data_IF_888992133605
#
_entry.id   IF_888992133605
#
_cell.length_a   1.000
_cell.length_b   1.000
_cell.length_c   1.000
_cell.angle_alpha   90.00
_cell.angle_beta   90.00
_cell.angle_gamma   90.00
#
_symmetry.space_group_name_H-M   'P 1'
#
loop_
_entity.id
_entity.type
_entity.pdbx_description
1 polymer ?
#
# COMPACT_ATOMS: atom_id res chain seq x y z
N UNK A 1 13.77 -2.42 -14.37
CA UNK A 1 14.36 -2.14 -14.17
C UNK A 1 15.70 -2.53 -14.43
N UNK A 2 16.91 -2.23 -15.09
CA UNK A 2 17.80 -2.88 -15.74
C UNK A 2 19.43 -3.20 -14.83
N UNK A 3 19.13 -2.41 -13.80
CA UNK A 3 20.62 -2.35 -13.02
C UNK A 3 20.34 -3.58 -11.99
N UNK A 4 21.45 -4.11 -11.40
CA UNK A 4 21.88 -5.51 -10.34
C UNK A 4 21.93 -4.47 -9.19
N UNK A 5 20.74 -4.91 -8.49
CA UNK A 5 20.64 -4.56 -6.87
C UNK A 5 19.10 -3.50 -6.88
N UNK A 6 18.59 -3.70 -8.49
CA UNK A 6 17.02 -3.43 -8.00
C UNK A 6 16.46 -4.08 -8.29
N UNK A 7 15.45 -4.68 -6.94
CA UNK A 7 14.39 -5.61 -7.06
C UNK A 7 12.79 -5.08 -7.14
N UNK A 8 11.87 -5.62 -7.78
CA UNK A 8 10.57 -5.87 -7.37
C UNK A 8 10.25 -6.74 -6.14
N UNK A 9 9.59 -6.45 -4.90
CA UNK A 9 8.80 -7.42 -4.46
C UNK A 9 7.35 -7.73 -4.59
N UNK A 10 7.54 -8.84 -5.05
CA UNK A 10 6.08 -9.67 -5.65
C UNK A 10 5.88 -11.13 -5.49
N UNK A 11 6.83 -11.73 -5.88
CA UNK A 11 6.86 -13.10 -5.86
C UNK A 11 8.17 -13.73 -4.85
N UNK A 12 7.71 -15.45 -4.91
CA UNK A 12 8.71 -15.90 -4.41
C UNK A 12 10.26 -15.51 -4.81
N UNK A 13 10.21 -16.03 -6.36
CA UNK A 13 11.81 -15.78 -6.70
C UNK A 13 12.08 -14.53 -6.75
N UNK A 14 11.68 -13.25 -6.69
CA UNK A 14 11.29 -11.92 -5.97
C UNK A 14 12.31 -11.72 -4.68
N UNK A 15 11.66 -12.64 -4.19
CA UNK A 15 12.07 -12.66 -2.50
C UNK A 15 13.87 -13.56 -1.99
N UNK A 16 13.79 -14.85 -3.01
CA UNK A 16 14.75 -15.53 -3.39
C UNK A 16 15.53 -14.17 -3.82
N UNK A 17 15.49 -13.84 -4.90
CA UNK A 17 16.67 -12.99 -5.94
C UNK A 17 17.47 -12.00 -4.46
N UNK A 18 16.16 -11.38 -3.62
CA UNK A 18 16.36 -9.84 -2.62
C UNK A 18 17.17 -10.91 -1.70
N UNK A 19 17.28 -12.16 -1.01
CA UNK A 19 17.88 -12.76 -0.09
C UNK A 19 19.20 -13.28 -0.71
N UNK A 20 19.33 -13.87 -1.83
CA UNK A 20 20.71 -13.97 -2.54
C UNK A 20 21.74 -12.54 -2.69
N UNK A 21 21.05 -11.94 -2.94
CA UNK A 21 21.81 -10.00 -3.58
C UNK A 21 22.21 -9.27 -2.27
N UNK A 22 21.27 -9.58 -1.24
CA UNK A 22 21.99 -9.79 0.44
C UNK A 22 23.42 -10.07 1.15
N UNK A 23 22.98 -11.08 0.55
CA UNK A 23 24.31 -12.12 1.07
C UNK A 23 25.04 -11.80 0.36
N UNK A 24 25.51 -11.46 -0.81
CA UNK A 24 26.63 -11.14 -1.91
C UNK A 24 26.76 -9.38 -0.94
N UNK A 25 25.75 -8.65 -0.98
CA UNK A 25 26.65 -7.20 -0.68
C UNK A 25 26.90 -7.31 0.66
N UNK A 26 27.11 -7.90 1.49
CA UNK A 26 27.05 -7.97 3.29
C UNK A 26 29.09 -8.68 3.03
N UNK A 27 29.03 -9.63 2.07
CA UNK A 27 30.44 -10.00 1.83
C UNK A 27 31.35 -9.45 1.29
N UNK A 28 30.66 -8.38 0.57
CA UNK A 28 31.22 -7.32 0.38
C UNK A 28 31.39 -5.90 1.12
N UNK A 29 31.08 -5.96 2.33
CA UNK A 29 30.84 -5.27 3.29
C UNK A 29 30.03 -3.84 3.40
N UNK A 30 29.07 -4.25 2.37
CA UNK A 30 27.77 -3.12 2.21
C UNK A 30 26.69 -3.11 2.98
N UNK A 31 26.13 -2.62 3.31
CA UNK A 31 25.02 -2.66 4.22
C UNK A 31 23.79 -2.03 4.44
N UNK A 32 23.46 -0.77 3.08
CA UNK A 32 22.70 -0.01 3.11
C UNK A 32 21.77 -0.34 1.83
N UNK A 33 20.41 -0.56 2.53
CA UNK A 33 19.48 -0.87 1.21
C UNK A 33 17.99 -0.17 1.45
N UNK A 34 17.50 0.26 0.72
CA UNK A 34 16.45 1.29 0.82
C UNK A 34 15.14 0.49 0.18
N UNK A 35 14.01 0.84 0.73
CA UNK A 35 12.60 0.47 -0.03
C UNK A 35 11.91 1.33 -0.22
N UNK A 36 11.74 1.51 -1.46
CA UNK A 36 10.63 2.76 -2.16
C UNK A 36 9.07 2.60 -2.46
N UNK A 37 8.35 3.50 -1.56
CA UNK A 37 6.97 2.91 -1.18
C UNK A 37 6.76 3.00 0.51
N UNK A 38 6.38 3.63 1.21
CA UNK A 38 5.48 3.78 2.77
C UNK A 38 4.45 3.29 2.96
N UNK A 39 3.85 2.30 1.90
CA UNK A 39 2.33 1.22 1.90
C UNK A 39 2.87 0.16 3.19
N UNK A 40 1.51 -0.68 3.08
CA UNK A 40 2.02 -2.04 3.78
C UNK A 40 3.08 -2.44 2.85
N UNK A 41 2.79 -2.71 1.37
CA UNK A 41 3.97 -4.18 1.36
C UNK A 41 5.70 -3.53 1.92
N UNK A 42 5.32 -1.89 1.42
CA UNK A 42 6.66 -1.53 1.54
C UNK A 42 7.28 -1.19 2.77
N UNK A 43 6.80 -1.12 4.10
CA UNK A 43 7.27 -1.34 5.14
C UNK A 43 7.30 -2.83 5.73
N UNK A 44 6.69 -3.69 5.47
CA UNK A 44 7.05 -5.37 4.90
C UNK A 44 8.39 -5.56 4.75
N UNK A 45 8.41 -4.95 3.27
CA UNK A 45 9.73 -5.31 2.88
C UNK A 45 10.88 -4.76 3.57
N UNK A 46 11.19 -3.62 3.76
CA UNK A 46 11.83 -2.63 4.61
C UNK A 46 12.40 -3.48 5.71
N UNK A 47 10.98 -4.16 6.64
CA UNK A 47 11.35 -5.25 7.39
C UNK A 47 12.39 -6.13 7.31
N UNK A 48 12.24 -7.06 6.07
CA UNK A 48 12.04 -7.83 5.48
C UNK A 48 14.06 -8.15 5.14
N UNK A 49 14.07 -6.90 4.58
CA UNK A 49 15.60 -6.07 4.23
C UNK A 49 16.19 -6.08 6.04
N UNK A 50 15.83 -5.70 6.97
CA UNK A 50 16.32 -5.36 7.98
C UNK A 50 16.44 -6.69 8.86
N UNK A 51 15.78 -7.26 8.72
CA UNK A 51 16.06 -9.04 9.27
C UNK A 51 17.14 -10.12 8.54
N UNK A 52 17.68 -9.66 7.26
CA UNK A 52 18.25 -10.00 6.47
C UNK A 52 20.04 -9.65 7.03
N UNK A 53 19.41 -8.11 8.12
CA UNK A 53 21.08 -7.93 8.73
C UNK A 53 21.59 -6.44 7.80
N UNK A 54 21.11 -5.81 7.04
CA UNK A 54 21.10 -4.64 6.31
C UNK A 54 20.33 -3.51 6.68
N UNK A 55 21.09 -1.94 7.23
CA UNK A 55 20.81 -0.68 7.14
C UNK A 55 19.25 -0.56 6.56
N UNK A 56 18.31 -0.58 6.46
CA UNK A 56 16.89 -0.50 6.02
C UNK A 56 16.35 0.84 5.92
N UNK A 57 16.38 1.40 4.78
CA UNK A 57 15.42 2.96 4.66
C UNK A 57 14.37 2.85 4.19
N UNK A 58 13.16 3.14 4.42
CA UNK A 58 12.15 3.68 3.91
C UNK A 58 12.17 5.36 3.54
N UNK A 59 12.08 4.71 2.07
CA UNK A 59 11.69 6.26 0.79
C UNK A 59 10.29 6.43 0.58
N UNK A 60 9.50 7.32 1.22
CA UNK A 60 8.23 7.69 0.62
C UNK A 60 7.79 9.33 -0.20
N UNK A 61 6.80 9.18 -1.10
CA UNK A 61 6.87 10.78 -1.66
C UNK A 61 5.86 11.16 -0.76
N UNK A 62 4.80 10.35 -0.20
CA UNK A 62 4.21 11.08 0.30
C UNK A 62 4.50 11.71 2.03
N UNK A 63 3.87 12.71 2.62
CA UNK A 63 3.99 13.51 4.10
C UNK A 63 3.98 12.34 4.52
N UNK A 64 3.48 11.11 4.88
CA UNK A 64 3.12 10.41 5.43
C UNK A 64 3.41 8.60 5.35
N UNK A 65 3.61 7.85 6.30
CA UNK A 65 3.58 6.44 5.75
C UNK A 65 1.84 6.17 5.95
N UNK A 66 1.90 5.25 5.51
CA UNK A 66 0.41 4.12 5.10
C UNK A 66 -0.85 5.78 3.87
N UNK A 67 -0.75 6.76 3.40
CA UNK A 67 -1.21 7.79 3.55
C UNK A 67 -3.10 7.35 3.21
N UNK A 68 -3.32 6.10 2.55
CA UNK A 68 -4.52 6.14 2.14
C UNK A 68 -5.27 5.55 3.68
N UNK A 69 -4.33 5.05 3.97
CA UNK A 69 -5.13 4.17 5.75
C UNK A 69 -4.98 4.98 6.68
N UNK A 70 -4.14 5.62 7.14
CA UNK A 70 -3.33 6.86 8.43
C UNK A 70 -4.04 8.07 8.11
N UNK A 71 -4.20 8.64 9.27
CA UNK A 71 -4.20 10.45 9.11
C UNK A 71 -2.77 10.54 9.40
N UNK A 72 -2.04 12.09 10.03
CA UNK A 72 -1.10 12.52 10.53
C UNK A 72 -0.49 11.79 11.77
N UNK A 73 -1.56 12.19 13.11
CA UNK A 73 -1.17 11.63 14.21
C UNK A 73 -0.91 9.69 14.32
N UNK A 74 -1.47 9.20 13.18
CA UNK A 74 -1.62 7.52 13.47
C UNK A 74 -0.71 7.06 12.42
N UNK A 75 -0.07 7.82 11.46
CA UNK A 75 1.14 7.81 11.03
C UNK A 75 2.43 8.04 12.01
N UNK A 76 2.72 9.36 12.48
CA UNK A 76 3.41 9.54 13.47
C UNK A 76 4.02 8.86 14.44
N UNK A 77 2.42 7.97 14.93
CA UNK A 77 2.65 6.73 15.73
C UNK A 77 3.11 5.96 15.02
N UNK A 78 2.72 5.24 13.98
CA UNK A 78 3.69 4.26 13.06
C UNK A 78 5.36 4.22 13.04
N UNK A 79 5.90 5.53 12.83
CA UNK A 79 6.61 6.06 12.39
C UNK A 79 7.60 5.65 13.55
N UNK A 80 7.33 6.55 14.80
CA UNK A 80 7.81 6.28 15.62
C UNK A 80 8.07 4.83 16.21
N UNK A 81 7.12 3.88 16.03
CA UNK A 81 7.53 2.44 16.06
C UNK A 81 8.33 1.74 15.14
N UNK A 82 8.19 2.16 13.92
CA UNK A 82 9.62 1.75 13.01
C UNK A 82 10.76 2.15 13.37
N UNK A 83 11.13 3.55 13.68
CA UNK A 83 12.06 3.74 13.93
C UNK A 83 12.90 2.91 15.32
N UNK A 84 11.79 2.96 16.36
CA UNK A 84 12.22 2.00 17.25
C UNK A 84 13.06 0.26 17.11
N UNK A 85 12.87 0.00 15.71
CA UNK A 85 12.99 -0.91 15.08
C UNK A 85 14.58 -0.61 14.13
N UNK A 86 15.28 0.74 14.29
CA UNK A 86 16.80 0.82 13.08
C UNK A 86 16.36 0.47 12.17
N UNK A 87 15.09 1.36 11.30
CA UNK A 87 14.87 1.49 10.06
C UNK A 87 14.53 3.23 10.01
N UNK A 88 15.44 3.30 9.14
CA UNK A 88 15.78 4.66 8.38
C UNK A 88 14.31 5.39 7.99
N UNK A 89 13.72 6.30 8.00
CA UNK A 89 12.30 7.12 7.34
C UNK A 89 12.69 8.28 6.58
N UNK A 90 12.49 8.25 5.24
CA UNK A 90 12.35 9.56 4.07
C UNK A 90 11.03 10.25 3.76
N UNK A 91 10.24 10.60 4.07
CA UNK A 91 8.90 11.22 3.72
C UNK A 91 9.26 12.74 2.83
N UNK A 92 8.56 12.66 2.04
CA UNK A 92 8.59 13.87 1.19
C UNK A 92 9.63 13.73 0.30
N UNK A 93 10.39 12.63 -0.17
CA UNK A 93 11.18 11.92 -1.30
C UNK A 93 10.76 11.62 -2.72
N UNK A 94 10.61 13.16 -3.32
CA UNK A 94 10.48 12.49 -4.70
C UNK A 94 11.81 11.75 -5.44
N UNK A 95 11.87 10.45 -5.77
CA UNK A 95 13.04 9.81 -6.50
C UNK A 95 12.96 10.22 -7.96
N UNK A 96 13.62 10.57 -8.29
CA UNK A 96 14.52 11.28 -9.92
C UNK A 96 14.77 10.54 -10.97
N UNK A 97 16.04 9.69 -10.22
CA UNK A 97 16.48 8.59 -10.44
C UNK A 97 17.17 7.30 -9.77
N UNK A 98 17.75 6.59 -10.15
CA UNK A 98 18.62 5.55 -9.39
C UNK A 98 19.79 5.76 -10.01
N UNK A 99 20.28 6.20 -9.59
CA UNK A 99 21.89 6.44 -9.13
C UNK A 99 23.02 4.92 -9.66
N UNK A 100 23.90 5.21 -10.25
CA UNK A 100 25.09 4.21 -10.77
C UNK A 100 24.91 3.40 -12.03
N UNK A 101 25.67 3.02 -12.43
CA UNK A 101 26.18 2.26 -14.28
C UNK A 101 24.83 1.13 -13.58
N UNK A 102 26.08 -0.11 -14.03
CA UNK A 102 25.57 -1.31 -13.85
C UNK A 102 24.77 -1.99 -12.89
N UNK A 103 25.33 -1.38 -11.48
CA UNK A 103 24.87 -1.54 -10.52
C UNK A 103 24.39 -0.06 -9.60
N UNK A 104 23.24 -0.74 -8.89
CA UNK A 104 22.64 0.71 -8.00
C UNK A 104 24.23 1.42 -7.17
N UNK A 105 24.21 2.76 -6.54
CA UNK A 105 24.83 3.16 -6.01
C UNK A 105 23.69 4.41 -5.07
N UNK A 106 22.97 4.49 -5.15
CA UNK A 106 21.99 5.12 -4.56
C UNK A 106 20.27 5.54 -5.12
N UNK A 107 19.71 6.50 -4.17
CA UNK A 107 19.03 7.20 -5.06
C UNK A 107 18.83 8.89 -4.93
N UNK A 108 18.42 9.27 -5.78
CA UNK A 108 18.71 10.78 -6.34
C UNK A 108 17.14 11.29 -6.39
N UNK A 109 16.98 12.21 -5.26
CA UNK A 109 15.71 12.67 -5.22
C UNK A 109 15.71 14.17 -5.58
N UNK A 110 14.49 14.80 -6.22
CA UNK A 110 14.62 16.41 -6.88
C UNK A 110 14.74 16.89 -6.12
N UNK A 111 14.89 17.51 -4.83
CA UNK A 111 16.12 18.27 -4.50
C UNK A 111 17.30 18.19 -4.27
N UNK A 112 18.09 17.43 -5.56
CA UNK A 112 19.46 17.11 -5.41
C UNK A 112 19.84 16.57 -3.97
N UNK A 113 19.56 16.06 -3.34
CA UNK A 113 19.86 14.66 -2.41
C UNK A 113 19.94 13.71 -2.75
N UNK A 114 21.35 12.76 -2.30
CA UNK A 114 21.45 11.43 -2.62
C UNK A 114 21.59 10.65 -1.61
N UNK A 115 20.77 9.66 -1.61
CA UNK A 115 20.72 8.19 -0.53
C UNK A 115 21.47 7.35 -1.03
N UNK A 116 22.66 7.33 -0.72
CA UNK A 116 23.74 6.15 -0.97
C UNK A 116 23.13 5.01 -0.12
N UNK A 117 22.75 3.60 -1.43
CA UNK A 117 22.34 2.56 -1.18
C UNK A 117 23.07 1.43 -1.90
N UNK A 118 23.59 0.29 -1.23
CA UNK A 118 23.62 -0.67 -2.25
C UNK A 118 22.55 -1.55 -3.09
N UNK A 119 21.49 -1.28 -2.10
CA UNK A 119 19.75 -2.52 -2.84
C UNK A 119 18.65 -1.56 -2.95
N UNK A 120 18.20 -1.87 -3.70
CA UNK A 120 16.70 -1.02 -3.82
C UNK A 120 15.51 -2.42 -3.77
N UNK A 121 14.23 -1.91 -2.99
CA UNK A 121 13.45 -3.29 -3.16
C UNK A 121 12.25 -1.86 -4.03
N UNK A 122 11.84 -2.11 -4.66
CA UNK A 122 10.47 -0.92 -5.18
C UNK A 122 8.92 -1.45 -4.86
N UNK A 123 8.43 -1.06 -4.14
CA UNK A 123 6.83 -1.38 -3.52
C UNK A 123 6.25 -0.20 -3.78
N UNK A 124 6.57 0.62 -4.45
CA UNK A 124 5.83 1.87 -5.25
C UNK A 124 4.32 1.80 -5.44
N UNK A 125 3.46 0.66 -5.08
CA UNK A 125 2.05 0.74 -5.36
C UNK A 125 1.73 -0.17 -6.80
N UNK A 126 1.03 -0.27 -7.51
CA UNK A 126 0.36 -1.45 -8.18
C UNK A 126 -0.60 -1.29 -9.23
N UNK A 127 0.45 -1.63 -10.48
CA UNK A 127 0.05 -1.56 -11.83
C UNK A 127 -0.84 -2.63 -12.22
N UNK A 128 -2.17 -2.37 -12.90
CA UNK A 128 -3.12 -3.51 -13.39
C UNK A 128 -2.43 -4.03 -14.93
N UNK A 129 -2.80 -5.61 -14.41
CA UNK A 129 -1.85 -6.15 -15.89
C UNK A 129 -3.23 -6.35 -16.77
N UNK A 130 -3.55 -5.08 -17.83
CA UNK A 130 -4.72 -5.16 -18.37
C UNK A 130 -4.80 -5.06 -19.61
N UNK A 131 -3.34 -5.46 -19.91
CA UNK A 131 -2.52 -5.18 -21.60
C UNK A 131 -3.51 -6.37 -22.50
N UNK A 132 -3.65 -7.23 -21.98
CA UNK A 132 -4.97 -8.21 -22.38
C UNK A 132 -6.47 -7.47 -22.99
N UNK A 133 -6.83 -6.74 -22.18
CA UNK A 133 -7.99 -5.90 -22.16
C UNK A 133 -7.65 -4.52 -23.66
N UNK A 134 -6.26 -4.28 -23.32
CA UNK A 134 -6.30 -3.26 -24.51
C UNK A 134 -5.88 -3.84 -25.96
N UNK A 135 -4.98 -4.85 -26.21
CA UNK A 135 -5.01 -5.84 -26.86
C UNK A 135 -6.14 -6.07 -27.94
N UNK A 136 -7.37 -6.69 -27.04
CA UNK A 136 -8.97 -7.15 -26.82
C UNK A 136 -9.83 -5.82 -27.44
N UNK A 137 -9.55 -4.65 -27.39
CA UNK A 137 -10.00 -3.73 -27.84
C UNK A 137 -11.53 -3.07 -26.66
N UNK A 138 -10.99 -3.63 -25.26
CA UNK A 138 -11.89 -3.43 -23.77
C UNK A 138 -11.51 -1.35 -23.58
N UNK A 139 -12.26 -0.94 -23.18
CA UNK A 139 -12.22 0.39 -22.95
C UNK A 139 -11.32 0.47 -20.81
N UNK A 140 -10.48 0.74 -21.30
CA UNK A 140 -9.14 0.88 -20.17
C UNK A 140 -9.00 2.22 -19.42
N UNK A 141 -8.88 2.21 -18.14
CA UNK A 141 -8.49 4.11 -17.71
C UNK A 141 -7.04 4.45 -18.10
N UNK A 142 -7.17 5.55 -18.18
CA UNK A 142 -5.84 6.49 -18.53
C UNK A 142 -4.85 6.20 -17.62
N UNK A 143 -5.21 5.91 -16.63
CA UNK A 143 -3.92 5.28 -15.50
C UNK A 143 -3.76 3.92 -15.23
N UNK A 144 -4.63 2.71 -15.69
CA UNK A 144 -4.87 1.67 -16.55
C UNK A 144 -5.80 1.06 -15.51
N UNK A 145 -6.28 0.05 -16.13
CA UNK A 145 -7.27 -0.96 -15.46
C UNK A 145 -8.53 -1.00 -16.39
N UNK A 146 -9.31 -2.40 -16.83
CA UNK A 146 -10.32 -2.46 -17.36
C UNK A 146 -11.48 -1.76 -17.11
N UNK A 147 -12.32 -0.58 -17.50
CA UNK A 147 -13.22 -0.28 -17.27
C UNK A 147 -14.26 -1.35 -16.94
N UNK A 148 -15.54 -1.32 -15.85
CA UNK A 148 -15.95 -2.27 -15.27
C UNK A 148 -17.34 -1.10 -14.70
N UNK A 149 -18.54 -1.95 -15.14
CA UNK A 149 -20.20 -1.58 -14.57
C UNK A 149 -20.08 -1.97 -13.27
N UNK A 150 -21.03 -1.63 -12.60
CA UNK A 150 -21.67 -2.21 -10.93
C UNK A 150 -22.24 -3.74 -11.36
N UNK A 151 -21.65 -4.49 -12.70
CA UNK A 151 -22.10 -5.47 -12.89
C UNK A 151 -21.13 -6.37 -12.97
N UNK A 152 -19.79 -5.72 -12.90
CA UNK A 152 -18.26 -6.10 -13.25
C UNK A 152 -18.31 -6.58 -14.87
N UNK A 153 -19.11 -5.94 -15.76
CA UNK A 153 -19.17 -5.65 -17.30
C UNK A 153 -18.31 -5.12 -17.94
N UNK A 154 -17.85 -5.44 -18.64
CA UNK A 154 -16.59 -4.56 -19.66
C UNK A 154 -16.93 -3.75 -20.61
N UNK A 155 -16.34 -2.76 -21.43
CA UNK A 155 -17.26 -2.70 -22.62
C UNK A 155 -17.77 -3.39 -23.35
N UNK A 156 -17.42 -4.70 -23.58
CA UNK A 156 -18.37 -6.17 -24.17
C UNK A 156 -19.15 -6.28 -23.03
N UNK A 157 -20.44 -6.58 -23.36
CA UNK A 157 -20.73 -7.40 -22.22
C UNK A 157 -20.87 -8.71 -22.02
N UNK A 158 -20.22 -9.66 -22.78
CA UNK A 158 -19.60 -10.83 -22.71
C UNK A 158 -18.73 -11.05 -21.37
N UNK A 159 -17.79 -10.19 -21.77
CA UNK A 159 -16.52 -9.98 -21.10
C UNK A 159 -16.72 -9.25 -19.39
N UNK A 160 -16.26 -9.74 -18.47
CA UNK A 160 -16.29 -8.95 -17.23
C UNK A 160 -14.46 -9.29 -16.56
N UNK A 161 -14.75 -8.23 -15.88
CA UNK A 161 -13.08 -7.90 -15.14
C UNK A 161 -13.24 -7.85 -13.60
N UNK A 162 -12.07 -8.59 -12.85
CA UNK A 162 -12.90 -8.39 -11.64
C UNK A 162 -11.51 -8.37 -11.11
N UNK A 163 -10.91 -7.67 -9.03
CA UNK A 163 -9.58 -7.57 -8.73
C UNK A 163 -9.13 -7.00 -9.37
N UNK A 164 -7.65 -6.68 -9.19
CA UNK A 164 -7.39 -5.53 -9.56
C UNK A 164 -6.50 -5.04 -10.92
N UNK A 165 -7.06 -6.21 -11.80
CA UNK A 165 -7.01 -5.53 -13.16
C UNK A 165 -8.66 -4.61 -13.65
N UNK A 166 -9.69 -4.60 -12.53
CA UNK A 166 -10.64 -4.38 -13.21
C UNK A 166 -10.47 -2.38 -12.27
N UNK A 167 -11.20 -1.75 -13.25
CA UNK A 167 -11.40 -0.25 -12.73
C UNK A 167 -12.89 0.21 -12.79
N UNK A 168 -13.32 0.08 -11.20
CA UNK A 168 -14.33 0.02 -11.25
C UNK A 168 -14.87 1.55 -10.02
N UNK A 169 -15.70 2.50 -10.51
CA UNK A 169 -15.72 3.80 -9.53
C UNK A 169 -14.37 4.40 -9.75
N UNK A 170 -13.68 4.67 -10.67
CA UNK A 170 -12.42 5.25 -11.03
C UNK A 170 -11.38 4.49 -10.17
N UNK A 171 -11.47 3.39 -9.23
CA UNK A 171 -10.68 3.20 -8.74
C UNK A 171 -10.25 1.46 -8.56
N UNK A 172 -8.84 1.21 -8.76
CA UNK A 172 -8.26 -0.14 -8.36
C UNK A 172 -8.36 -0.64 -7.11
N UNK A 173 -9.10 -1.60 -6.95
CA UNK A 173 -8.69 -2.46 -5.29
C UNK A 173 -7.75 -3.05 -4.98
N UNK A 174 -6.58 -2.77 -4.43
CA UNK A 174 -5.41 -3.34 -4.06
C UNK A 174 -5.60 -4.38 -2.92
N UNK A 175 -7.27 -5.12 -2.77
CA UNK A 175 -7.22 -5.65 -1.35
C UNK A 175 -8.39 -6.46 -2.05
N UNK A 176 -8.07 -8.20 -1.09
CA UNK A 176 -8.54 -9.33 -1.50
C UNK A 176 -9.98 -9.07 -1.34
N UNK A 177 -10.36 -8.40 -0.25
CA UNK A 177 -11.63 -8.69 0.10
C UNK A 177 -13.44 -8.22 -1.17
N UNK A 178 -12.96 -6.85 -1.86
CA UNK A 178 -13.24 -6.05 -2.61
C UNK A 178 -13.38 -7.33 -4.02
N UNK A 179 -12.33 -7.80 -4.10
CA UNK A 179 -11.94 -8.74 -5.21
C UNK A 179 -13.10 -10.09 -5.24
N UNK A 180 -13.28 -10.72 -3.95
CA UNK A 180 -13.99 -11.48 -3.73
C UNK A 180 -15.51 -11.18 -4.09
N UNK A 181 -15.54 -9.91 -3.58
CA UNK A 181 -17.24 -9.26 -3.77
C UNK A 181 -17.43 -8.92 -5.47
N UNK A 182 -16.17 -8.69 -6.08
CA UNK A 182 -16.49 -8.45 -7.40
C UNK A 182 -16.81 -9.90 -8.35
N UNK A 183 -16.18 -10.39 -7.71
CA UNK A 183 -16.20 -12.38 -7.80
C UNK A 183 -17.73 -13.16 -7.76
N UNK A 184 -18.05 -12.59 -6.99
CA UNK A 184 -19.46 -13.12 -6.95
C UNK A 184 -20.38 -11.93 -7.34
N UNK A 185 -20.37 -11.00 -7.78
CA UNK A 185 -21.01 -10.09 -8.59
C UNK A 185 -21.38 -10.84 -10.47
N UNK A 186 -20.22 -11.10 -10.74
CA UNK A 186 -19.28 -11.61 -11.93
C UNK A 186 -20.42 -12.72 -11.76
N UNK A 187 -20.01 -13.92 -10.90
CA UNK A 187 -20.68 -15.41 -10.77
C UNK A 187 -22.63 -15.12 -11.00
N UNK A 188 -22.95 -14.38 -10.38
CA UNK A 188 -24.49 -14.18 -10.07
C UNK A 188 -24.96 -13.37 -11.59
N UNK A 189 -24.34 -12.71 -11.81
CA UNK A 189 -24.73 -11.86 -13.07
C UNK A 189 -24.54 -12.89 -14.60
N UNK A 190 -23.30 -14.15 -14.81
CA UNK A 190 -23.26 -15.36 -15.11
C UNK A 190 -24.68 -16.10 -15.35
N UNK A 191 -24.94 -16.29 -13.91
CA UNK A 191 -25.59 -17.21 -13.93
C UNK A 191 -27.37 -16.40 -13.72
N UNK A 192 -27.56 -15.02 -14.32
CA UNK A 192 -28.93 -14.17 -14.87
C UNK A 192 -29.49 -13.68 -13.70
N UNK A 193 -28.43 -13.29 -12.64
CA UNK A 193 -28.95 -13.22 -11.55
C UNK A 193 -29.02 -11.40 -11.80
N UNK A 194 -28.83 -11.70 -10.54
CA UNK A 194 -29.36 -9.62 -10.54
C UNK A 194 -28.14 -8.23 -9.61
N UNK A 195 -27.19 -9.62 -8.60
CA UNK A 195 -26.36 -8.82 -8.11
C UNK A 195 -25.89 -7.82 -8.57
N UNK A 196 -25.39 -6.78 -7.83
CA UNK A 196 -24.32 -5.86 -8.04
C UNK A 196 -23.80 -5.16 -7.23
N UNK A 197 -22.37 -4.32 -7.62
CA UNK A 197 -21.74 -4.14 -6.34
C UNK A 197 -22.24 -2.79 -6.21
N UNK A 198 -21.82 -2.70 -4.70
CA UNK A 198 -21.84 -1.51 -3.89
C UNK A 198 -21.47 -0.09 -4.29
N UNK A 199 -22.00 0.99 -4.45
CA UNK A 199 -21.62 1.90 -4.11
C UNK A 199 -19.98 2.06 -3.68
N UNK A 200 -20.11 2.10 -2.32
CA UNK A 200 -18.90 2.27 -1.43
C UNK A 200 -18.61 0.71 -1.03
N UNK A 201 -17.20 0.68 -1.33
CA UNK A 201 -16.48 -0.54 -0.83
C UNK A 201 -16.02 -0.32 -0.24
N UNK A 202 -16.14 -1.19 1.02
CA UNK A 202 -15.60 -1.65 2.22
C UNK A 202 -14.18 -1.73 1.44
N UNK A 203 -13.20 -0.73 2.23
CA UNK A 203 -11.75 -0.82 1.85
C UNK A 203 -11.38 -0.99 3.76
N UNK A 204 -11.75 -1.47 4.59
CA UNK A 204 -11.32 -1.78 5.93
C UNK A 204 -9.96 -3.23 5.92
N UNK A 205 -9.44 -2.72 6.98
CA UNK A 205 -8.51 -3.38 7.11
C UNK A 205 -7.96 -3.66 8.43
N UNK A 206 -7.49 -4.85 8.79
CA UNK A 206 -6.63 -4.78 9.90
C UNK A 206 -5.46 -6.17 9.73
N UNK A 207 -4.32 -5.45 10.17
CA UNK A 207 -2.86 -5.89 10.06
C UNK A 207 -2.19 -6.05 11.30
N UNK A 208 -1.25 -6.84 11.26
CA UNK A 208 0.30 -6.44 12.53
C UNK A 208 1.17 -6.50 11.44
N UNK A 209 1.71 -5.16 11.28
CA UNK A 209 2.13 -4.64 10.47
C UNK A 209 4.18 -4.31 10.95
N UNK A 210 5.10 -4.91 10.40
CA UNK A 210 6.25 -4.99 11.40
C UNK A 210 5.97 -5.54 12.95
N UNK A 211 4.83 -5.78 13.22
CA UNK A 211 4.96 -6.16 14.83
C UNK A 211 3.96 -4.89 15.53
N UNK A 212 3.69 -4.17 14.55
CA UNK A 212 2.47 -3.14 15.42
C UNK A 212 1.30 -3.30 14.94
N UNK A 213 -0.08 -3.04 15.27
CA UNK A 213 -1.20 -3.64 14.98
C UNK A 213 -1.59 -2.35 14.38
N UNK A 214 -2.20 -2.54 13.35
CA UNK A 214 -2.74 -1.45 12.68
C UNK A 214 -4.22 -1.67 11.85
N UNK A 215 -5.00 -0.88 11.93
CA UNK A 215 -6.36 -1.54 11.54
C UNK A 215 -7.42 0.11 11.19
N UNK A 216 -7.88 -0.01 10.00
CA UNK A 216 -8.97 1.47 9.78
C UNK A 216 -10.19 0.73 9.11
N UNK A 217 -10.84 1.18 9.17
CA UNK A 217 -12.84 1.15 8.61
C UNK A 217 -13.56 1.92 8.48
N UNK A 218 -14.26 1.88 7.64
CA UNK A 218 -14.97 2.70 7.10
C UNK A 218 -14.47 3.65 6.24
N UNK A 219 -15.17 5.13 6.89
CA UNK A 219 -14.74 6.28 6.19
C UNK A 219 -13.34 6.93 7.34
N UNK A 220 -12.63 6.92 7.85
CA UNK A 220 -11.81 7.29 8.37
C UNK A 220 -11.25 8.76 8.15
N UNK A 221 -11.40 9.05 6.96
CA UNK A 221 -10.90 10.68 6.67
C UNK A 221 -12.06 11.48 6.39
N UNK A 222 -13.27 11.30 6.59
CA UNK A 222 -14.78 11.91 6.77
C UNK A 222 -14.53 13.50 7.76
N UNK A 223 -14.63 14.44 7.25
CA UNK A 223 -14.92 15.81 7.60
C UNK A 223 -15.96 16.36 7.50
N UNK A 224 -16.42 16.76 8.38
CA UNK A 224 -17.75 17.87 7.82
C UNK A 224 -18.17 18.62 9.17
N UNK A 225 -19.57 18.87 8.94
CA UNK A 225 -19.81 19.83 9.72
C UNK A 225 -21.06 18.96 10.91
N UNK A 226 -21.20 17.82 10.06
CA UNK A 226 -21.97 16.54 11.19
C UNK A 226 -20.90 15.59 11.68
N UNK A 227 -19.91 15.88 11.47
CA UNK A 227 -18.56 14.84 11.75
C UNK A 227 -18.28 15.32 13.46
N UNK A 228 -17.75 14.73 14.20
CA UNK A 228 -17.09 14.65 15.65
C UNK A 228 -15.76 13.52 15.21
N UNK A 229 -14.57 13.62 15.27
CA UNK A 229 -13.95 12.80 16.05
C UNK A 229 -13.32 12.92 17.22
N UNK A 230 -12.92 11.83 17.31
CA UNK A 230 -12.84 11.35 19.22
C UNK A 230 -11.37 10.78 18.35
N UNK A 231 -10.43 11.20 19.37
CA UNK A 231 -9.09 10.91 19.32
C UNK A 231 -8.36 10.18 20.43
N UNK A 232 -7.88 9.44 20.88
CA UNK A 232 -7.05 8.86 21.68
C UNK A 232 -5.51 8.96 21.58
N UNK A 233 -4.82 9.60 22.27
CA UNK A 233 -3.34 9.29 21.95
C UNK A 233 -2.34 8.98 23.24
N UNK A 234 -1.87 7.92 23.43
CA UNK A 234 -0.65 7.80 24.50
C UNK A 234 0.43 7.50 23.55
N UNK A 235 1.38 8.56 23.94
CA UNK A 235 2.91 8.20 22.80
C UNK A 235 3.96 7.40 24.11
N UNK A 236 3.51 7.02 25.14
CA UNK A 236 4.24 5.83 26.36
C UNK A 236 4.06 4.43 25.72
N UNK A 237 2.37 4.20 25.29
CA UNK A 237 2.56 3.25 25.12
C UNK A 237 2.30 2.75 23.60
N UNK A 238 2.74 3.85 22.92
CA UNK A 238 2.40 4.03 21.41
C UNK A 238 1.40 3.18 20.94
N UNK A 239 0.02 3.69 21.16
CA UNK A 239 -1.48 3.65 21.35
C UNK A 239 -2.00 4.75 20.23
N UNK A 240 -2.37 4.91 19.08
CA UNK A 240 -3.21 5.91 18.59
C UNK A 240 -4.63 5.58 18.24
N UNK A 241 -5.46 5.92 18.94
CA UNK A 241 -7.07 5.96 18.40
C UNK A 241 -8.00 6.98 17.79
N UNK A 242 -8.54 6.79 16.75
CA UNK A 242 -9.33 7.32 16.24
C UNK A 242 -11.04 6.79 15.47
N UNK A 243 -11.62 7.31 15.89
CA UNK A 243 -12.94 7.25 15.78
C UNK A 243 -13.65 8.29 15.29
N UNK A 244 -14.99 8.18 14.07
CA UNK A 244 -15.01 9.43 13.37
C UNK A 244 -17.06 9.03 13.72
N UNK A 245 -17.51 9.81 14.42
CA UNK A 245 -19.04 9.52 14.47
C UNK A 245 -20.01 11.03 14.08
N UNK A 246 -20.93 10.26 13.91
CA UNK A 246 -22.31 11.64 14.12
C UNK A 246 -22.23 12.40 14.80
N UNK A 247 -22.45 13.69 14.94
CA UNK A 247 -22.50 14.83 15.86
C UNK A 247 -23.47 14.35 16.75
N UNK A 248 -24.72 13.29 16.82
CA UNK A 248 -24.79 12.96 17.76
C UNK A 248 -24.94 12.01 18.13
N UNK A 249 -23.55 11.79 17.89
CA UNK A 249 -22.95 10.38 18.43
C UNK A 249 -23.54 9.06 18.31
N UNK A 250 -24.42 8.67 17.18
CA UNK A 250 -25.54 7.41 17.01
C UNK A 250 -24.75 6.90 16.83
N UNK A 251 -23.93 7.37 15.52
CA UNK A 251 -23.28 6.74 14.02
C UNK A 251 -21.96 6.50 14.21
N UNK A 252 -20.88 5.34 13.97
CA UNK A 252 -20.03 5.09 13.64
C UNK A 252 -19.69 5.40 12.26
N UNK A 253 -19.29 6.06 11.71
CA UNK A 253 -18.65 6.38 10.28
C UNK A 253 -17.48 5.80 10.04
N UNK A 254 -16.56 5.48 10.81
CA UNK A 254 -14.98 4.94 10.26
C UNK A 254 -14.14 5.17 11.76
N UNK A 255 -13.03 4.89 11.35
CA UNK A 255 -11.81 4.57 12.78
C UNK A 255 -10.64 4.51 11.94
N UNK A 256 -9.85 4.74 12.94
CA UNK A 256 -8.12 4.15 12.68
C UNK A 256 -7.77 3.73 13.95
N UNK A 257 -7.02 2.38 14.05
CA UNK A 257 -6.52 2.11 15.33
C UNK A 257 -4.73 1.81 15.01
N UNK A 258 -3.58 2.83 15.81
CA UNK A 258 -2.65 1.91 15.54
C UNK A 258 -1.80 1.53 17.10
N UNK A 259 -0.82 0.39 17.14
CA UNK A 259 -0.52 0.17 18.54
C UNK A 259 -1.16 -1.05 18.99
N UNK A 260 -2.89 -0.68 19.16
CA UNK A 260 -3.91 -1.60 19.57
C UNK A 260 -4.83 -1.45 18.86
N UNK A 261 -4.99 -2.73 18.34
CA UNK A 261 -6.50 -2.93 17.70
C UNK A 261 -7.09 -3.94 18.20
N UNK A 262 -7.88 -3.75 19.28
CA UNK A 262 -8.43 -4.99 20.45
C UNK A 262 -10.31 -4.55 19.97
N UNK A 263 -10.08 -2.98 19.80
CA UNK A 263 -11.63 -2.47 19.46
C UNK A 263 -12.11 -2.70 18.28
N UNK A 264 -11.50 -2.81 17.26
CA UNK A 264 -11.78 -2.78 16.03
C UNK A 264 -12.80 -4.25 15.21
N UNK A 265 -13.10 -5.33 16.20
CA UNK A 265 -13.81 -5.97 16.43
C UNK A 265 -15.41 -5.51 17.24
#
# INVERSE_FOLDING_TARGET
>A
VEKEGVFVYRTIEDLDAIMGYAKKIKANGSTEAAVLGGGLLGLEAAKAVRDLGLNAHVVEFAPRLMPRQLDQGASDMLQSKIEELNIGIHLNKATQYIDGDECIKGMMFANDELLKVDMLVISAGIKPRDELGRVSGLEVGVRGGIVVNNQMQTSDPNIYAIGEVALYNQMIYGLVAPGYEMADVAAEQILKGDKTMRETIDMSTQLKLIGVEVASFGDPFIENENVTAIVYENKFSGIYKRINVTKDGKTLLGGILVGDSSDYN
#
